data_IF_421668402090
#
_entry.id   IF_421668402090
#
_cell.length_a   1.000
_cell.length_b   1.000
_cell.length_c   1.000
_cell.angle_alpha   90.00
_cell.angle_beta   90.00
_cell.angle_gamma   90.00
#
_symmetry.space_group_name_H-M   'P 1'
#
loop_
_entity.id
_entity.type
_entity.pdbx_description
1 polymer ?
#
# COMPACT_ATOMS: atom_id res chain seq x y z
N UNK A 1 10.91 16.73 30.76
CA UNK A 1 9.69 16.18 29.65
C UNK A 1 9.84 16.96 28.06
N UNK A 2 10.63 15.53 27.67
CA UNK A 2 10.58 15.82 26.31
C UNK A 2 9.55 16.06 25.40
N UNK A 3 9.02 16.79 24.48
CA UNK A 3 8.39 16.81 23.85
C UNK A 3 7.82 16.04 22.74
N UNK A 4 7.22 16.27 22.85
CA UNK A 4 6.44 14.49 22.15
C UNK A 4 6.26 14.50 20.64
N UNK A 5 7.09 13.87 20.15
CA UNK A 5 7.19 13.37 18.64
C UNK A 5 5.45 13.57 18.03
N UNK A 6 5.36 14.62 17.84
CA UNK A 6 4.34 15.01 16.86
C UNK A 6 4.71 14.96 15.25
N UNK A 7 4.53 13.69 14.67
CA UNK A 7 4.62 13.12 13.10
C UNK A 7 3.79 14.09 12.77
N UNK A 8 4.24 15.29 11.74
CA UNK A 8 3.93 16.02 10.43
C UNK A 8 2.39 15.27 9.91
N UNK A 9 1.69 16.07 10.26
CA UNK A 9 0.06 15.40 9.83
C UNK A 9 0.18 14.87 8.18
N UNK A 10 0.54 13.38 8.13
CA UNK A 10 0.56 13.55 6.56
C UNK A 10 -1.04 13.41 6.17
N UNK A 11 -0.95 13.63 5.26
CA UNK A 11 -2.86 14.19 4.45
C UNK A 11 -3.22 13.01 4.40
N UNK A 12 -4.54 12.08 5.09
CA UNK A 12 -5.49 10.86 4.60
C UNK A 12 -5.16 10.70 3.75
N UNK A 13 -5.26 10.29 2.54
CA UNK A 13 -5.41 9.93 1.66
C UNK A 13 -6.35 8.74 1.21
N UNK A 14 -7.10 8.54 0.41
CA UNK A 14 -7.74 7.05 0.27
C UNK A 14 -7.10 6.13 -0.55
N UNK A 15 -6.91 4.96 -0.58
CA UNK A 15 -6.02 4.33 -0.98
C UNK A 15 -6.68 4.46 -2.36
N UNK A 16 -5.92 3.79 -3.49
CA UNK A 16 -6.30 4.09 -4.83
C UNK A 16 -6.48 2.55 -5.64
N UNK A 17 -5.73 1.46 -4.58
CA UNK A 17 -5.95 -0.04 -4.86
C UNK A 17 -6.87 -0.41 -3.89
N UNK A 18 -7.66 -1.85 -4.15
CA UNK A 18 -7.81 -2.48 -3.21
C UNK A 18 -7.32 -4.30 -3.49
N UNK A 19 -6.93 -4.70 -2.57
CA UNK A 19 -6.46 -6.30 -2.65
C UNK A 19 -7.50 -7.15 -2.25
N UNK A 20 -7.93 -8.09 -3.15
CA UNK A 20 -9.05 -8.96 -2.60
C UNK A 20 -8.50 -10.55 -3.42
N UNK A 21 -8.55 -11.26 -2.84
CA UNK A 21 -7.77 -12.54 -2.86
C UNK A 21 -6.73 -12.91 -3.71
N UNK A 22 -5.68 -11.51 -3.48
CA UNK A 22 -4.58 -11.77 -4.28
C UNK A 22 -4.11 -10.65 -5.34
N UNK A 23 -5.72 -10.39 -5.66
CA UNK A 23 -5.67 -9.33 -7.22
C UNK A 23 -6.01 -8.09 -6.49
N UNK A 24 -5.04 -7.08 -7.40
CA UNK A 24 -5.01 -5.89 -7.74
C UNK A 24 -6.28 -5.11 -8.10
N UNK A 25 -7.32 -4.50 -7.26
CA UNK A 25 -8.08 -3.44 -8.60
C UNK A 25 -8.21 -2.15 -8.20
N UNK A 26 -8.11 -1.19 -9.53
CA UNK A 26 -8.40 0.27 -9.27
C UNK A 26 -10.05 0.23 -8.36
N UNK A 27 -9.87 1.47 -7.82
CA UNK A 27 -10.87 2.02 -6.52
C UNK A 27 -11.36 3.67 -7.30
N UNK A 28 -10.59 4.18 -7.04
CA UNK A 28 -10.30 5.54 -7.39
C UNK A 28 -10.01 6.23 -8.43
N UNK A 29 -10.28 7.71 -8.77
CA UNK A 29 -9.88 8.65 -9.63
C UNK A 29 -10.73 8.74 -10.97
N UNK A 30 -10.58 7.17 -11.26
CA UNK A 30 -11.07 7.06 -12.72
C UNK A 30 -12.21 5.96 -12.72
N UNK A 31 -12.88 5.14 -11.48
CA UNK A 31 -13.44 4.23 -11.27
C UNK A 31 -15.06 4.42 -10.43
N UNK A 32 -16.50 4.21 -11.51
CA UNK A 32 -17.60 5.04 -10.95
C UNK A 32 -17.90 4.10 -9.80
N UNK A 33 -18.42 5.55 -8.53
CA UNK A 33 -18.58 5.08 -7.38
C UNK A 33 -19.36 3.41 -7.14
N UNK A 34 -19.97 3.17 -8.14
CA UNK A 34 -20.67 1.92 -7.70
C UNK A 34 -20.18 0.43 -7.40
N UNK A 35 -19.07 0.97 -8.64
CA UNK A 35 -18.17 0.15 -8.66
C UNK A 35 -17.20 -0.72 -7.58
N UNK A 36 -16.18 0.82 -7.00
CA UNK A 36 -15.72 0.94 -5.83
C UNK A 36 -16.60 0.15 -4.74
N UNK A 37 -18.06 0.52 -4.54
CA UNK A 37 -18.73 -0.19 -3.40
C UNK A 37 -18.86 -1.12 -3.86
N UNK A 38 -19.20 -2.27 -4.77
CA UNK A 38 -19.82 -3.32 -5.29
C UNK A 38 -17.70 -4.28 -4.75
N UNK A 39 -17.11 -3.52 -4.87
CA UNK A 39 -15.37 -4.09 -4.94
C UNK A 39 -15.18 -3.97 -3.09
N UNK A 40 -15.91 -3.30 -2.59
CA UNK A 40 -15.89 -3.09 -0.88
C UNK A 40 -16.77 -4.27 -0.28
N UNK A 41 -18.19 -4.28 -1.27
CA UNK A 41 -19.12 -5.07 -0.48
C UNK A 41 -18.18 -6.97 -1.20
N UNK A 42 -17.49 -6.90 -1.70
CA UNK A 42 -16.95 -8.64 -2.06
C UNK A 42 -15.68 -8.22 -1.03
N UNK A 43 -14.81 -7.54 -0.60
CA UNK A 43 -14.21 -6.93 0.43
C UNK A 43 -14.41 -7.41 1.70
N UNK A 44 -15.52 -6.76 1.76
CA UNK A 44 -16.34 -7.20 3.32
C UNK A 44 -16.45 -8.84 3.83
N UNK A 45 -16.59 -9.39 2.68
CA UNK A 45 -17.01 -10.91 2.62
C UNK A 45 -16.43 -12.29 2.60
N UNK A 46 -14.66 -11.51 2.22
CA UNK A 46 -13.93 -12.05 1.82
C UNK A 46 -13.93 -12.97 0.66
N UNK A 47 -14.30 -11.89 -0.03
CA UNK A 47 -15.58 -13.24 -1.55
C UNK A 47 -13.71 -13.49 -2.26
N UNK A 48 -13.82 -14.83 -2.84
CA UNK A 48 -12.77 -15.46 -3.90
C UNK A 48 -12.98 -14.64 -5.13
N UNK A 49 -11.58 -15.01 -6.00
CA UNK A 49 -11.75 -14.29 -7.14
C UNK A 49 -12.41 -15.03 -8.79
N UNK A 50 -12.84 -15.93 -8.59
CA UNK A 50 -13.80 -16.88 -9.18
C UNK A 50 -15.25 -16.70 -8.74
N UNK A 51 -15.48 -15.83 -7.55
CA UNK A 51 -16.76 -15.11 -7.14
C UNK A 51 -17.08 -13.53 -8.08
N UNK A 52 -15.69 -12.70 -8.36
CA UNK A 52 -15.88 -11.48 -8.55
C UNK A 52 -16.55 -11.54 -9.91
N UNK A 53 -17.70 -10.62 -10.50
CA UNK A 53 -18.40 -10.37 -11.95
C UNK A 53 -17.20 -9.91 -12.82
N UNK A 54 -17.36 -10.41 -14.11
CA UNK A 54 -16.49 -10.11 -14.93
C UNK A 54 -16.40 -8.85 -15.17
N UNK A 55 -17.54 -7.97 -14.63
CA UNK A 55 -17.53 -6.26 -15.08
C UNK A 55 -16.80 -5.76 -14.11
N UNK A 56 -16.39 -6.16 -13.04
CA UNK A 56 -15.92 -5.81 -11.68
C UNK A 56 -14.20 -6.24 -12.14
N UNK A 57 -14.24 -7.21 -12.69
CA UNK A 57 -12.45 -8.23 -13.39
C UNK A 57 -11.84 -6.87 -13.97
N UNK A 58 -12.82 -5.96 -15.04
CA UNK A 58 -12.50 -5.21 -15.65
C UNK A 58 -11.36 -3.97 -15.07
N UNK A 59 -11.72 -3.65 -13.80
CA UNK A 59 -10.69 -3.19 -12.93
C UNK A 59 -9.59 -3.17 -12.57
N UNK A 60 -9.27 -4.97 -12.76
CA UNK A 60 -8.46 -5.21 -12.13
C UNK A 60 -6.86 -4.80 -12.63
N UNK A 61 -5.65 -4.46 -11.93
CA UNK A 61 -4.58 -3.78 -12.52
C UNK A 61 -3.38 -4.86 -11.72
N UNK A 62 -2.01 -4.68 -12.55
CA UNK A 62 -1.09 -5.15 -12.07
C UNK A 62 -0.25 -4.38 -11.39
N UNK A 63 0.46 -5.11 -10.46
CA UNK A 63 1.42 -4.46 -9.60
C UNK A 63 2.67 -3.93 -10.29
N UNK A 64 2.79 -2.67 -10.60
CA UNK A 64 4.09 -2.21 -11.17
C UNK A 64 4.99 -2.50 -10.28
N UNK A 65 6.32 -3.99 -11.00
CA UNK A 65 7.51 -4.00 -10.17
C UNK A 65 7.71 -2.95 -9.42
N UNK A 66 7.67 -1.87 -9.52
CA UNK A 66 8.60 -0.53 -9.46
C UNK A 66 8.34 -0.91 -7.78
N UNK A 67 7.82 -0.77 -7.14
CA UNK A 67 7.36 -0.48 -5.50
C UNK A 67 8.24 -1.87 -4.76
N UNK A 68 9.32 -2.75 -5.54
CA UNK A 68 10.12 -3.41 -4.80
C UNK A 68 11.24 -3.38 -4.64
N UNK A 69 11.95 -2.26 -5.79
CA UNK A 69 13.47 -1.45 -5.12
C UNK A 69 12.96 -0.74 -3.87
N UNK A 70 12.20 0.21 -4.09
CA UNK A 70 11.79 1.26 -2.45
C UNK A 70 12.33 0.02 -1.43
N UNK A 71 11.88 -0.82 -1.26
CA UNK A 71 12.11 -1.96 0.30
C UNK A 71 13.61 -2.57 0.02
N UNK A 72 14.05 -2.44 -1.17
CA UNK A 72 15.67 -2.88 -0.97
C UNK A 72 16.60 -1.70 -0.64
N UNK A 73 16.16 -0.49 -1.09
CA UNK A 73 17.14 0.49 -0.71
C UNK A 73 16.76 1.00 1.04
N UNK A 74 16.08 0.80 1.73
CA UNK A 74 15.48 0.71 2.69
C UNK A 74 16.32 -0.07 3.61
N UNK A 75 16.65 -1.22 3.07
CA UNK A 75 17.22 -2.90 3.56
C UNK A 75 18.82 -2.24 3.78
N UNK A 76 19.58 -1.71 3.10
CA UNK A 76 20.63 -1.00 2.81
C UNK A 76 21.02 0.26 3.48
N UNK A 77 20.31 0.98 4.13
CA UNK A 77 20.47 2.03 4.88
C UNK A 77 20.50 1.69 6.36
N UNK A 78 19.68 0.32 6.64
CA UNK A 78 19.79 -0.11 8.13
C UNK A 78 21.12 -1.20 8.62
N UNK A 79 22.04 -1.24 7.57
CA UNK A 79 22.91 -2.04 7.69
C UNK A 79 24.34 -0.80 7.79
N UNK A 80 24.62 0.29 8.13
CA UNK A 80 25.15 1.01 8.53
C UNK A 80 25.01 1.40 9.97
N UNK A 81 25.78 0.60 11.02
CA UNK A 81 25.47 1.71 12.49
C UNK A 81 26.15 2.75 12.33
N UNK A 82 26.33 3.83 12.81
CA UNK A 82 27.50 4.70 12.75
C UNK A 82 29.03 4.08 13.70
N UNK A 83 29.88 4.42 12.91
CA UNK A 83 31.05 3.90 13.77
C UNK A 83 31.36 4.65 14.60
N UNK A 84 31.69 4.32 16.14
CA UNK A 84 32.09 4.36 17.52
C UNK A 84 33.56 4.98 16.86
N UNK A 85 33.76 6.37 16.88
CA UNK A 85 34.39 6.98 17.23
C UNK A 85 35.56 6.91 18.68
N UNK A 86 36.21 5.43 18.30
CA UNK A 86 37.31 5.42 19.80
C UNK A 86 38.02 6.51 19.80
N UNK A 87 38.28 7.37 20.95
CA UNK A 87 38.97 8.53 21.37
C UNK A 87 40.54 7.80 20.88
N UNK A 88 41.00 9.18 19.94
CA UNK A 88 42.37 9.21 20.55
C UNK A 88 42.70 9.91 21.88
N UNK A 89 43.34 9.37 22.70
CA UNK A 89 43.84 10.17 23.88
C UNK A 89 45.16 8.94 24.47
#
# INVERSE_FOLDING_TARGET
MEPRDEAPGIPSVAPDVMCLDGHLFHINYDVPEKITQQLEELYDRDAKYEEIPEHLKAYETEMEDSDVEEAKELARLSENPPNNEGSEL
#
